data_IF_685070375178
#
_entry.id   IF_685070375178
#
_cell.length_a   1.000
_cell.length_b   1.000
_cell.length_c   1.000
_cell.angle_alpha   90.00
_cell.angle_beta   90.00
_cell.angle_gamma   90.00
#
_symmetry.space_group_name_H-M   'P 1'
#
loop_
_entity.id
_entity.type
_entity.pdbx_description
1 polymer ?
#
# COMPACT_ATOMS: atom_id res chain seq x y z
N UNK A 1 14.69 28.59 6.90
CA UNK A 1 13.60 27.48 7.74
C UNK A 1 14.56 26.29 7.79
N UNK A 2 15.04 26.39 9.47
CA UNK A 2 16.11 25.06 8.95
C UNK A 2 15.18 23.62 8.82
N UNK A 3 15.54 22.69 7.68
CA UNK A 3 14.80 21.36 7.15
C UNK A 3 15.27 20.33 8.45
N UNK A 4 14.98 20.47 9.03
CA UNK A 4 14.92 19.45 10.38
C UNK A 4 14.76 18.26 9.57
N UNK A 5 16.14 17.41 9.23
CA UNK A 5 16.15 15.82 8.76
C UNK A 5 15.07 14.79 9.40
N UNK A 6 14.42 14.44 8.04
CA UNK A 6 13.30 13.75 8.20
C UNK A 6 14.24 12.52 9.17
N UNK A 7 13.02 12.22 9.89
CA UNK A 7 13.81 11.19 10.55
C UNK A 7 14.07 9.91 9.98
N UNK A 8 14.87 9.25 10.55
CA UNK A 8 15.33 7.97 9.23
C UNK A 8 14.53 6.84 9.27
N UNK A 9 13.42 6.78 10.42
CA UNK A 9 12.59 5.85 10.39
C UNK A 9 11.23 6.07 9.09
N UNK A 10 11.12 7.41 8.50
CA UNK A 10 10.33 7.81 7.82
C UNK A 10 10.47 7.47 6.18
N UNK A 11 11.89 7.63 5.84
CA UNK A 11 12.39 7.55 4.77
C UNK A 11 12.52 5.44 4.83
N UNK A 12 12.64 4.78 5.51
CA UNK A 12 12.34 3.11 5.90
C UNK A 12 10.97 3.06 5.64
N UNK A 13 10.42 3.93 6.19
CA UNK A 13 8.70 3.67 6.09
C UNK A 13 8.41 3.58 4.71
N UNK A 14 8.93 4.91 3.82
CA UNK A 14 8.64 5.35 2.88
C UNK A 14 8.59 4.63 1.90
N UNK A 15 10.20 3.88 1.56
CA UNK A 15 10.74 3.25 0.63
C UNK A 15 9.85 1.89 0.70
N UNK A 16 9.95 1.16 1.99
CA UNK A 16 8.79 0.06 2.27
C UNK A 16 8.06 0.49 1.43
N UNK A 17 7.00 1.38 1.60
CA UNK A 17 5.72 1.54 1.30
C UNK A 17 5.72 1.48 -0.46
N UNK A 18 6.68 1.95 -0.93
CA UNK A 18 6.89 2.22 -1.95
C UNK A 18 7.44 1.13 -2.87
N UNK A 19 8.38 0.05 -2.15
CA UNK A 19 8.56 -1.26 -2.21
C UNK A 19 7.26 -2.36 -2.87
N UNK A 20 5.95 -1.78 -1.85
CA UNK A 20 4.96 -2.61 -2.19
C UNK A 20 4.01 -2.35 -3.04
N UNK A 21 3.86 -0.85 -3.04
CA UNK A 21 3.33 -0.39 -4.51
C UNK A 21 3.88 -0.81 -5.33
N UNK A 22 4.95 -0.88 -5.80
CA UNK A 22 5.80 -1.61 -6.76
C UNK A 22 5.52 -2.95 -7.18
N UNK A 23 5.77 -3.83 -6.36
CA UNK A 23 5.84 -5.23 -5.74
C UNK A 23 4.12 -5.27 -6.85
N UNK A 24 3.42 -4.32 -5.75
CA UNK A 24 1.29 -5.10 -6.26
C UNK A 24 1.03 -4.66 -7.67
N UNK A 25 1.76 -3.54 -8.20
CA UNK A 25 1.86 -2.56 -9.38
C UNK A 25 2.03 -4.49 -10.49
N UNK A 26 3.31 -4.87 -10.30
CA UNK A 26 3.65 -5.73 -10.78
C UNK A 26 3.11 -6.79 -11.10
N UNK A 27 2.44 -7.11 -9.77
CA UNK A 27 1.97 -8.54 -9.31
C UNK A 27 0.46 -8.11 -10.61
N UNK A 28 -0.15 -6.77 -10.46
CA UNK A 28 -1.31 -6.97 -11.17
C UNK A 28 -1.17 -6.81 -12.02
N UNK A 29 -0.31 -6.23 -13.34
CA UNK A 29 0.21 -6.28 -14.28
C UNK A 29 0.64 -7.72 -14.81
N UNK A 30 1.32 -8.62 -14.01
CA UNK A 30 1.36 -10.14 -14.45
C UNK A 30 0.03 -10.67 -14.69
N UNK A 31 -0.57 -10.54 -13.74
CA UNK A 31 -1.92 -11.05 -13.61
C UNK A 31 -2.69 -10.64 -15.07
N UNK A 32 -2.69 -9.42 -15.38
CA UNK A 32 -3.25 -8.92 -16.44
C UNK A 32 -2.53 -9.58 -18.02
N UNK A 33 -1.80 -9.83 -18.05
CA UNK A 33 -0.82 -10.26 -18.92
C UNK A 33 -1.16 -11.92 -19.09
N UNK A 34 -1.01 -12.21 -17.79
CA UNK A 34 -1.31 -14.00 -18.00
C UNK A 34 -2.41 -14.16 -18.12
N UNK A 35 -3.78 -13.28 -17.63
CA UNK A 35 -5.06 -14.02 -18.22
C UNK A 35 -6.12 -12.34 -18.60
N UNK A 36 -5.75 -12.14 -20.02
CA UNK A 36 -6.34 -10.91 -20.52
C UNK A 36 -7.61 -11.60 -20.73
N UNK A 37 -8.72 -10.53 -20.88
CA UNK A 37 -9.91 -9.95 -20.44
C UNK A 37 -10.17 -9.84 -22.25
N UNK A 38 -10.79 -10.63 -22.94
CA UNK A 38 -11.18 -10.49 -23.92
C UNK A 38 -11.93 -8.74 -24.50
N UNK A 39 -12.25 -7.92 -23.22
CA UNK A 39 -12.63 -6.72 -23.50
C UNK A 39 -12.07 -5.70 -22.96
N UNK A 40 -11.43 -5.24 -24.51
CA UNK A 40 -10.03 -3.97 -24.63
C UNK A 40 -11.05 -3.28 -23.39
N UNK A 41 -11.88 -2.70 -23.33
CA UNK A 41 -12.56 -1.52 -22.55
C UNK A 41 -12.48 -1.55 -21.17
N UNK A 42 -12.56 -3.37 -20.58
CA UNK A 42 -12.15 -3.37 -19.43
C UNK A 42 -10.66 -3.59 -19.08
N UNK A 43 -9.69 -3.54 -19.65
CA UNK A 43 -8.34 -3.45 -19.68
C UNK A 43 -8.09 -1.89 -19.42
N UNK A 44 -8.76 -1.76 -20.09
CA UNK A 44 -8.03 0.63 -20.48
C UNK A 44 -8.43 0.92 -19.24
N UNK A 45 -9.90 0.69 -18.53
CA UNK A 45 -10.36 1.32 -17.03
C UNK A 45 -9.84 0.63 -16.32
N UNK A 46 -8.99 -0.71 -16.10
CA UNK A 46 -8.11 -1.46 -15.24
C UNK A 46 -6.89 -0.92 -15.05
N UNK A 47 -6.38 -0.44 -16.02
CA UNK A 47 -5.02 -0.07 -16.44
C UNK A 47 -4.72 1.89 -15.66
N UNK A 48 -6.01 2.21 -16.39
CA UNK A 48 -6.07 3.80 -16.00
C UNK A 48 -6.22 4.06 -14.77
N UNK A 49 -7.35 2.82 -14.26
CA UNK A 49 -7.27 3.32 -13.03
C UNK A 49 -6.26 2.55 -11.96
N UNK A 50 -5.62 1.57 -11.98
CA UNK A 50 -4.09 1.08 -11.64
C UNK A 50 -2.88 2.34 -11.45
N UNK A 51 -2.86 2.95 -12.59
CA UNK A 51 -2.23 4.41 -12.74
C UNK A 51 -2.39 5.53 -11.96
N UNK A 52 -3.90 5.87 -11.95
CA UNK A 52 -4.43 6.74 -10.88
C UNK A 52 -4.14 6.66 -9.06
N UNK A 53 -4.52 5.22 -8.61
CA UNK A 53 -3.97 4.76 -7.51
C UNK A 53 -3.21 4.97 -7.16
N UNK A 54 -2.38 4.33 -8.35
CA UNK A 54 -0.12 4.26 -8.04
C UNK A 54 -0.09 5.73 -7.65
N UNK A 55 -0.22 6.90 -8.33
CA UNK A 55 -0.05 8.08 -8.06
C UNK A 55 -0.42 9.12 -6.84
N UNK A 56 -1.75 8.41 -6.64
CA UNK A 56 -2.07 8.89 -5.26
C UNK A 56 -1.66 8.36 -4.19
N UNK A 57 -1.13 7.05 -3.92
CA UNK A 57 -0.02 6.37 -3.14
C UNK A 57 1.48 7.04 -3.22
N UNK A 58 1.48 7.28 -4.18
CA UNK A 58 3.03 7.49 -4.32
C UNK A 58 3.24 9.11 -3.91
N UNK A 59 2.23 10.09 -4.20
CA UNK A 59 2.01 11.36 -3.63
C UNK A 59 2.32 11.21 -1.74
N UNK A 60 1.23 10.64 -1.47
CA UNK A 60 0.88 10.06 0.26
C UNK A 60 2.46 9.70 0.53
N UNK A 61 3.04 8.78 -0.37
CA UNK A 61 4.38 7.88 0.48
C UNK A 61 5.06 9.39 0.39
N UNK A 62 5.31 10.48 -0.73
CA UNK A 62 6.55 11.06 -0.63
C UNK A 62 5.71 12.51 0.58
N UNK A 63 4.89 12.67 0.81
CA UNK A 63 4.67 13.48 2.05
C UNK A 63 5.04 12.48 3.35
N UNK A 64 4.65 11.66 3.63
CA UNK A 64 5.40 11.18 4.40
C UNK A 64 6.68 11.28 4.47
N UNK A 65 7.37 10.96 3.42
CA UNK A 65 8.80 11.04 3.79
C UNK A 65 9.03 12.52 4.00
N UNK A 66 8.67 13.10 3.45
CA UNK A 66 8.82 15.04 3.98
C UNK A 66 8.40 14.81 4.97
N UNK A 67 8.01 14.29 6.36
CA UNK A 67 7.52 14.18 7.29
C UNK A 67 6.44 14.89 8.05
N UNK A 68 5.36 15.26 6.63
CA UNK A 68 3.85 15.44 7.14
C UNK A 68 3.20 14.12 8.44
N UNK A 69 2.82 15.41 9.20
CA UNK A 69 2.16 14.28 10.07
C UNK A 69 0.50 13.68 9.87
N UNK A 70 -0.35 14.98 8.93
CA UNK A 70 -1.62 14.48 8.68
C UNK A 70 -1.28 13.23 7.36
N UNK A 71 -0.22 12.86 6.83
CA UNK A 71 -0.01 11.64 5.95
C UNK A 71 -0.05 10.42 6.75
N UNK A 72 0.49 10.42 7.74
CA UNK A 72 0.41 9.61 8.25
C UNK A 72 -0.80 8.86 8.95
N UNK A 73 -1.20 10.26 9.75
CA UNK A 73 -2.73 9.79 10.00
C UNK A 73 -3.73 9.17 8.52
N UNK A 74 -3.26 10.03 7.38
CA UNK A 74 -4.26 9.35 6.28
C UNK A 74 -4.09 8.34 6.03
N UNK A 75 -2.32 7.98 6.37
CA UNK A 75 -1.92 6.31 5.72
C UNK A 75 -2.94 5.11 6.84
N UNK A 76 -2.60 5.47 7.75
CA UNK A 76 -3.66 4.95 9.02
C UNK A 76 -5.28 4.84 8.97
N UNK A 77 -5.90 5.81 8.53
CA UNK A 77 -6.91 5.62 8.20
C UNK A 77 -7.25 4.70 6.78
N UNK A 78 -6.71 5.19 5.73
CA UNK A 78 -6.76 4.14 4.24
C UNK A 78 -6.27 2.50 4.68
N UNK A 79 -5.66 2.51 5.82
CA UNK A 79 -4.99 0.61 6.21
C UNK A 79 -7.06 0.62 6.68
N UNK A 80 -7.22 1.49 7.96
CA UNK A 80 -8.18 1.02 8.77
C UNK A 80 -9.32 0.31 7.70
N UNK A 81 -9.77 1.46 7.09
CA UNK A 81 -11.08 1.35 6.05
C UNK A 81 -10.49 0.15 5.00
N UNK A 82 -9.41 -0.17 4.76
CA UNK A 82 -8.70 -1.05 3.88
C UNK A 82 -9.13 -2.51 4.60
N UNK A 83 -8.68 -2.55 6.10
CA UNK A 83 -9.24 -3.49 6.74
C UNK A 83 -10.43 -3.69 7.10
N UNK A 84 -11.24 -2.90 7.45
CA UNK A 84 -12.92 -3.48 7.64
C UNK A 84 -13.40 -3.45 6.42
N UNK A 85 -13.00 -2.97 5.10
CA UNK A 85 -13.60 -3.70 4.05
C UNK A 85 -13.33 -5.13 3.05
N UNK A 86 -11.97 -5.33 3.96
CA UNK A 86 -11.39 -7.19 3.51
C UNK A 86 -12.51 -7.79 4.48
N UNK A 87 -12.51 -7.59 6.16
CA UNK A 87 -13.48 -7.98 6.97
C UNK A 87 -14.74 -8.20 7.06
N UNK A 88 -15.31 -7.17 5.61
CA UNK A 88 -16.50 -7.40 5.68
C UNK A 88 -16.95 -8.46 4.71
N UNK A 89 -15.66 -7.90 3.34
CA UNK A 89 -15.93 -9.39 1.58
C UNK A 89 -15.24 -10.73 3.08
N UNK A 90 -14.60 -10.73 3.54
CA UNK A 90 -14.06 -11.82 4.11
C UNK A 90 -15.62 -13.19 4.28
N UNK A 91 -16.42 -12.31 4.87
CA UNK A 91 -17.78 -12.95 5.08
C UNK A 91 -18.71 -13.76 4.45
N UNK A 92 -18.35 -12.98 3.22
CA UNK A 92 -18.80 -13.43 2.06
C UNK A 92 -17.56 -14.21 0.55
N UNK A 93 -16.52 -14.53 0.91
CA UNK A 93 -15.98 -15.03 0.17
C UNK A 93 -15.33 -16.38 0.97
N UNK A 94 -15.78 -16.56 1.79
CA UNK A 94 -14.93 -17.89 2.17
C UNK A 94 -16.15 -19.69 1.53
N UNK A 95 -17.08 -19.09 0.43
CA UNK A 95 -17.80 -19.97 -0.27
C UNK A 95 -16.52 -20.26 -1.54
N UNK A 96 -15.71 -19.57 -2.12
CA UNK A 96 -14.92 -19.80 -3.40
C UNK A 96 -14.20 -20.74 -3.18
N UNK A 97 -13.92 -22.17 -3.85
CA UNK A 97 -12.65 -23.23 -3.42
C UNK A 97 -11.48 -22.31 -4.62
N UNK A 98 -11.33 -21.13 -5.08
CA UNK A 98 -10.40 -20.96 -5.46
C UNK A 98 -9.87 -19.78 -5.00
N UNK A 99 -8.65 -20.12 -3.98
CA UNK A 99 -8.02 -19.24 -3.07
C UNK A 99 -6.81 -19.29 -4.41
N UNK A 100 -6.87 -18.31 -5.23
CA UNK A 100 -5.72 -17.88 -6.23
C UNK A 100 -4.48 -17.27 -5.47
N UNK A 101 -3.39 -18.65 -5.56
CA UNK A 101 -2.28 -18.22 -4.48
C UNK A 101 -1.37 -16.83 -4.49
N UNK A 102 -1.45 -16.35 -5.85
CA UNK A 102 -1.13 -14.91 -6.56
C UNK A 102 -2.05 -13.70 -5.40
N UNK A 103 -3.24 -13.86 -5.34
CA UNK A 103 -3.80 -12.85 -4.48
C UNK A 103 -3.30 -13.01 -2.56
N UNK A 104 -3.04 -14.36 -2.66
CA UNK A 104 -2.79 -14.52 -1.41
C UNK A 104 -1.33 -14.14 -0.93
N UNK A 105 -0.33 -14.43 -1.81
CA UNK A 105 0.83 -13.49 -1.59
C UNK A 105 0.79 -12.14 -1.91
N UNK A 106 0.35 -11.58 -2.71
CA UNK A 106 -0.45 -10.07 -2.75
C UNK A 106 -0.95 -9.37 -1.75
N UNK A 107 -1.60 -10.22 -0.91
CA UNK A 107 -2.39 -9.55 0.15
C UNK A 107 -1.58 -9.79 1.87
N UNK A 108 -0.84 -10.82 1.76
CA UNK A 108 0.25 -11.10 2.99
C UNK A 108 1.11 -9.76 2.92
N UNK A 109 1.85 -9.79 1.50
CA UNK A 109 2.66 -8.56 1.47
C UNK A 109 2.07 -7.19 1.77
N UNK A 110 1.07 -7.27 1.19
CA UNK A 110 0.13 -5.78 1.20
C UNK A 110 -0.07 -5.39 2.52
N UNK A 111 -0.36 -5.96 3.29
CA UNK A 111 -0.87 -6.25 4.55
C UNK A 111 0.18 -5.80 5.88
N UNK A 112 1.33 -7.06 5.49
CA UNK A 112 2.18 -6.92 6.23
C UNK A 112 3.44 -5.69 5.99
N UNK A 113 3.44 -5.04 4.71
CA UNK A 113 4.19 -4.09 5.03
C UNK A 113 3.84 -2.73 5.61
N UNK A 114 2.24 -2.99 5.12
CA UNK A 114 1.50 -1.37 5.62
C UNK A 114 1.54 -1.78 6.97
N UNK A 115 1.82 -2.72 7.97
CA UNK A 115 1.85 -2.70 9.10
C UNK A 115 3.49 -2.79 9.79
N UNK A 116 4.19 -2.77 9.11
CA UNK A 116 5.66 -2.53 9.30
C UNK A 116 6.25 -1.15 9.20
N UNK A 117 5.74 -0.83 8.34
CA UNK A 117 5.55 0.65 7.44
C UNK A 117 4.64 1.36 8.93
N UNK A 118 3.45 1.25 9.38
CA UNK A 118 2.68 2.43 10.24
C UNK A 118 3.56 2.19 11.66
N UNK A 119 4.37 0.23 12.17
CA UNK A 119 4.81 0.71 13.26
C UNK A 119 6.23 1.48 13.15
N UNK A 120 6.98 1.37 12.19
CA UNK A 120 8.22 2.45 11.79
C UNK A 120 7.91 3.95 12.24
N UNK A 121 6.19 4.51 11.17
CA UNK A 121 6.06 5.60 11.57
C UNK A 121 5.25 5.99 12.66
N UNK A 122 5.03 5.04 13.51
CA UNK A 122 4.23 5.37 15.18
C UNK A 122 5.37 4.70 15.99
N UNK A 123 6.70 4.54 15.60
CA UNK A 123 7.19 4.08 16.70
C UNK A 123 8.01 5.48 17.79
N UNK A 124 7.87 5.65 18.45
CA UNK A 124 8.27 6.96 19.19
C UNK A 124 10.07 7.22 18.88
N UNK A 125 10.29 8.38 18.46
CA UNK A 125 11.76 8.34 18.07
C UNK A 125 12.57 7.91 19.47
N UNK A 126 13.29 7.10 19.32
CA UNK A 126 14.53 7.19 20.57
C UNK A 126 14.99 8.20 20.23
N UNK A 127 13.80 8.98 21.79
CA UNK A 127 14.96 10.63 22.00
C UNK A 127 16.81 9.84 21.84
N UNK A 128 17.40 10.99 21.11
CA UNK A 128 18.83 10.61 21.36
C UNK A 128 18.76 11.52 22.64
N UNK A 129 18.95 10.75 23.94
CA UNK A 129 19.72 10.70 25.06
C UNK A 129 20.57 11.30 24.79
N UNK A 130 21.20 12.37 24.46
CA UNK A 130 22.13 13.55 25.06
C UNK A 130 21.66 14.22 25.82
#
# INVERSE_FOLDING_TARGET
METAQPPTNDILASNLLFGSLALTVTLALIRHLLMPTSNQASNALFAGGLAVVALLYSGLFYAIRRGHYWAKVMLLMLFVLALLGSLISYRTTFSAKNMDLLNVVSTLIHYGTRVGALFLLFKKPRAQLN
#
